data_IF_573355158750
#
_entry.id   IF_573355158750
#
_cell.length_a   1.000
_cell.length_b   1.000
_cell.length_c   1.000
_cell.angle_alpha   90.00
_cell.angle_beta   90.00
_cell.angle_gamma   90.00
#
_symmetry.space_group_name_H-M   'P 1'
#
loop_
_entity.id
_entity.type
_entity.pdbx_description
1 polymer ?
#
# COMPACT_ATOMS: atom_id res chain seq x y z
N UNK A 1 31.19 -75.96 10.75
CA UNK A 1 30.36 -75.97 10.04
C UNK A 1 29.80 -74.69 10.38
N UNK A 2 29.82 -73.47 10.04
CA UNK A 2 29.04 -72.01 10.51
C UNK A 2 27.95 -71.63 8.86
N UNK A 3 26.67 -72.45 9.61
CA UNK A 3 25.60 -71.67 8.13
C UNK A 3 25.31 -70.05 8.80
N UNK A 4 26.28 -69.48 7.58
CA UNK A 4 25.64 -68.07 7.20
C UNK A 4 24.07 -67.82 6.60
N UNK A 5 23.63 -67.59 7.78
CA UNK A 5 21.90 -66.86 7.13
C UNK A 5 22.44 -65.61 6.15
N UNK A 6 21.85 -65.90 4.86
CA UNK A 6 22.39 -64.62 4.26
C UNK A 6 20.38 -63.93 4.43
N UNK A 7 20.52 -62.78 5.00
CA UNK A 7 19.13 -61.95 5.39
C UNK A 7 19.22 -61.35 3.61
N UNK A 8 18.45 -61.71 2.83
CA UNK A 8 17.05 -60.96 1.67
C UNK A 8 16.68 -60.18 2.45
N UNK A 9 17.31 -58.56 2.42
CA UNK A 9 16.78 -57.58 2.31
C UNK A 9 15.49 -57.47 0.92
N UNK A 10 14.13 -57.43 0.91
CA UNK A 10 13.53 -57.26 -0.18
C UNK A 10 13.92 -55.57 -0.28
N UNK A 11 14.47 -55.28 -1.36
CA UNK A 11 14.16 -54.12 -2.23
C UNK A 11 12.99 -53.81 -2.80
N UNK A 12 12.13 -53.20 -2.22
CA UNK A 12 10.67 -52.49 -2.19
C UNK A 12 11.19 -51.64 -3.22
N UNK A 13 10.85 -51.77 -4.32
CA UNK A 13 10.71 -50.54 -5.31
C UNK A 13 9.52 -49.46 -4.70
N UNK A 14 9.71 -48.23 -5.40
CA UNK A 14 8.52 -46.80 -5.48
C UNK A 14 7.92 -47.79 -6.78
N UNK A 15 5.89 -47.43 -5.81
CA UNK A 15 5.37 -47.72 -6.88
C UNK A 15 4.85 -46.70 -7.52
N UNK A 16 4.52 -46.47 -9.21
CA UNK A 16 4.03 -45.71 -9.89
C UNK A 16 2.84 -44.99 -9.29
N UNK A 17 2.04 -45.48 -8.69
CA UNK A 17 1.07 -44.51 -7.88
C UNK A 17 1.63 -43.64 -6.42
N UNK A 18 2.74 -44.38 -5.69
CA UNK A 18 3.42 -43.49 -4.85
C UNK A 18 3.66 -42.25 -5.30
N UNK A 19 4.84 -42.73 -6.44
CA UNK A 19 5.23 -40.70 -7.46
C UNK A 19 3.88 -40.47 -7.81
N UNK A 20 2.81 -40.77 -8.12
CA UNK A 20 1.81 -39.80 -9.05
C UNK A 20 1.35 -39.01 -7.55
N UNK A 21 1.23 -39.66 -6.37
CA UNK A 21 0.51 -39.10 -5.16
C UNK A 21 1.72 -38.15 -4.84
N UNK A 22 2.95 -38.39 -4.95
CA UNK A 22 3.82 -37.82 -4.33
C UNK A 22 4.09 -36.23 -4.96
N UNK A 23 4.10 -36.66 -6.87
CA UNK A 23 3.81 -35.46 -7.23
C UNK A 23 2.65 -34.20 -7.41
N UNK A 24 1.32 -35.03 -7.21
CA UNK A 24 0.49 -34.02 -6.71
C UNK A 24 0.74 -33.49 -5.73
N UNK A 25 1.18 -33.46 -4.78
CA UNK A 25 1.28 -33.09 -3.27
C UNK A 25 2.13 -32.35 -3.29
N UNK A 26 3.07 -32.12 -4.23
CA UNK A 26 4.56 -30.81 -4.67
C UNK A 26 3.84 -30.22 -5.58
N UNK A 27 2.87 -30.67 -6.79
CA UNK A 27 1.85 -29.63 -7.48
C UNK A 27 1.17 -28.60 -6.68
N UNK A 28 0.34 -29.17 -5.61
CA UNK A 28 -0.29 -28.30 -4.18
C UNK A 28 0.45 -27.75 -3.46
N UNK A 29 1.64 -27.94 -3.00
CA UNK A 29 2.60 -27.06 -2.11
C UNK A 29 3.13 -25.92 -3.34
N UNK A 30 3.63 -26.20 -3.97
CA UNK A 30 4.37 -25.21 -5.22
C UNK A 30 3.28 -24.24 -5.53
N UNK A 31 1.74 -24.59 -6.16
CA UNK A 31 0.64 -23.64 -6.08
C UNK A 31 0.31 -22.62 -4.52
N UNK A 32 0.32 -23.50 -3.73
CA UNK A 32 0.14 -22.80 -2.32
C UNK A 32 0.96 -21.07 -2.37
N UNK A 33 2.96 -21.83 -2.42
CA UNK A 33 3.41 -20.70 -2.03
C UNK A 33 3.55 -19.73 -2.92
N UNK A 34 3.07 -19.88 -4.69
CA UNK A 34 2.60 -19.21 -5.25
C UNK A 34 1.69 -17.88 -5.27
N UNK A 35 0.82 -18.46 -4.56
CA UNK A 35 -0.54 -17.73 -4.01
C UNK A 35 0.05 -16.81 -2.71
N UNK A 36 0.75 -17.24 -2.22
CA UNK A 36 1.54 -16.11 -1.01
C UNK A 36 2.57 -15.00 -1.54
N UNK A 37 3.17 -15.60 -2.28
CA UNK A 37 4.19 -14.62 -3.21
C UNK A 37 3.61 -13.54 -3.62
N UNK A 38 2.45 -13.59 -4.33
CA UNK A 38 1.80 -12.78 -5.29
C UNK A 38 0.63 -11.93 -4.36
N UNK A 39 0.26 -12.46 -3.27
CA UNK A 39 -0.75 -11.23 -2.09
C UNK A 39 0.47 -10.49 -1.40
N UNK A 40 1.78 -11.03 -0.97
CA UNK A 40 2.65 -10.33 -0.46
C UNK A 40 3.11 -9.00 -1.39
N UNK A 41 3.38 -9.27 -3.04
CA UNK A 41 3.70 -8.18 -3.70
C UNK A 41 2.83 -7.18 -3.86
N UNK A 42 1.47 -7.56 -3.92
CA UNK A 42 -0.21 -6.72 -3.76
C UNK A 42 -0.13 -5.94 -2.45
N UNK A 43 0.15 -6.23 -1.57
CA UNK A 43 -0.26 -5.74 -0.22
C UNK A 43 1.45 -4.49 -0.48
N UNK A 44 2.47 -5.28 -0.80
CA UNK A 44 3.52 -4.11 -0.92
C UNK A 44 3.30 -2.82 -1.11
N UNK A 45 2.75 -2.63 -2.54
CA UNK A 45 2.61 -1.74 -3.60
C UNK A 45 1.59 -0.90 -2.80
N UNK A 46 0.45 -2.06 -2.71
CA UNK A 46 -0.36 -0.51 -1.79
C UNK A 46 -0.07 0.07 -0.56
N UNK A 47 0.86 -0.50 -0.04
CA UNK A 47 1.17 0.21 1.37
C UNK A 47 2.27 1.56 1.03
N UNK A 48 3.00 1.22 -0.01
CA UNK A 48 3.89 2.19 -0.95
C UNK A 48 3.10 3.26 -1.61
N UNK A 49 1.87 3.09 -2.17
CA UNK A 49 1.24 4.08 -2.39
C UNK A 49 0.11 4.91 -1.08
N UNK A 50 -0.07 4.12 -0.37
CA UNK A 50 -0.85 4.85 1.27
C UNK A 50 0.27 5.49 1.90
N UNK A 51 1.78 5.18 1.67
CA UNK A 51 2.81 6.13 2.46
C UNK A 51 2.90 7.42 1.53
N UNK A 52 3.26 7.07 -0.33
CA UNK A 52 3.21 8.24 -0.70
C UNK A 52 2.20 9.48 -0.52
N UNK A 53 0.95 8.76 -0.79
CA UNK A 53 -0.21 9.81 -0.71
C UNK A 53 -0.18 10.66 0.83
N UNK A 54 0.02 9.88 2.05
CA UNK A 54 -0.06 10.43 3.05
C UNK A 54 1.72 11.76 3.35
N UNK A 55 2.23 11.47 2.47
CA UNK A 55 3.68 12.61 1.99
C UNK A 55 3.07 13.60 1.52
N UNK A 56 2.30 13.33 0.16
CA UNK A 56 1.77 14.91 -0.07
C UNK A 56 0.78 15.28 0.28
N UNK A 57 0.25 14.34 0.86
CA UNK A 57 -1.11 15.42 1.89
C UNK A 57 -0.23 15.98 2.82
N UNK A 58 0.42 15.32 3.46
CA UNK A 58 1.25 16.18 5.06
C UNK A 58 2.47 17.34 4.04
N UNK A 59 2.98 17.09 2.96
CA UNK A 59 3.71 18.49 2.57
C UNK A 59 2.97 19.60 1.97
N UNK A 60 1.26 19.23 1.62
CA UNK A 60 0.46 20.08 1.26
C UNK A 60 0.44 20.98 2.44
N UNK A 61 -0.20 20.75 3.63
CA UNK A 61 -0.37 21.22 4.68
C UNK A 61 0.86 21.97 5.23
N UNK A 62 1.76 21.52 5.22
CA UNK A 62 3.06 21.89 5.66
C UNK A 62 3.54 23.16 4.76
N UNK A 63 3.27 22.79 3.67
CA UNK A 63 3.57 24.20 2.86
C UNK A 63 2.82 25.45 2.80
N UNK A 64 1.36 25.24 3.36
CA UNK A 64 1.05 26.73 3.76
C UNK A 64 0.85 27.00 4.88
N UNK A 65 1.41 26.28 5.85
CA UNK A 65 1.52 26.61 7.12
C UNK A 65 3.11 27.24 7.17
N UNK A 66 4.22 26.92 6.46
CA UNK A 66 4.99 27.53 6.30
C UNK A 66 5.12 29.16 5.52
N UNK A 67 4.63 28.84 4.30
CA UNK A 67 4.34 30.15 3.99
C UNK A 67 3.30 31.38 4.73
N UNK A 68 2.38 30.70 5.33
CA UNK A 68 1.30 31.76 6.42
C UNK A 68 0.17 32.50 5.26
N UNK A 69 0.02 31.34 4.34
CA UNK A 69 -1.01 31.45 3.27
C UNK A 69 -2.07 31.63 3.66
N UNK A 70 -3.40 32.70 3.81
CA UNK A 70 -4.55 33.06 3.82
C UNK A 70 -5.43 32.69 3.00
N UNK A 71 -5.83 31.32 2.34
CA UNK A 71 -6.18 31.16 0.99
C UNK A 71 -7.54 30.93 0.99
N UNK A 72 -8.17 31.58 0.02
CA UNK A 72 -9.81 31.83 0.06
C UNK A 72 -9.92 30.24 0.08
N UNK A 73 -11.88 30.33 0.86
CA UNK A 73 -12.57 29.35 0.94
C UNK A 73 -13.04 28.63 -0.17
N UNK A 74 -12.52 27.66 -0.70
CA UNK A 74 -13.04 26.61 -1.99
C UNK A 74 -12.38 25.75 -2.49
N UNK A 75 -12.06 25.27 -3.42
CA UNK A 75 -11.45 23.72 -3.97
C UNK A 75 -10.28 24.05 -4.87
N UNK A 76 -9.21 23.69 -4.66
CA UNK A 76 -8.13 23.66 -5.29
C UNK A 76 -7.99 22.10 -5.76
N UNK A 77 -7.04 21.79 -6.85
CA UNK A 77 -6.53 20.55 -7.16
C UNK A 77 -5.33 20.26 -7.84
N UNK A 78 -4.47 19.23 -8.12
CA UNK A 78 -3.39 19.33 -8.73
C UNK A 78 -3.08 18.11 -8.41
N UNK A 79 -1.86 17.48 -9.47
CA UNK A 79 -1.03 16.71 -9.79
C UNK A 79 0.79 16.66 -8.75
N UNK A 80 0.74 15.61 -8.30
CA UNK A 80 2.16 15.45 -7.58
C UNK A 80 2.89 13.85 -8.38
N UNK A 81 3.98 13.92 -8.40
CA UNK A 81 4.43 12.51 -8.84
C UNK A 81 5.51 12.47 -8.09
N UNK A 82 5.64 10.92 -7.01
CA UNK A 82 6.45 10.69 -5.47
C UNK A 82 6.72 9.59 -6.65
N UNK A 83 8.36 8.88 -6.37
CA UNK A 83 8.98 7.48 -6.61
C UNK A 83 8.34 7.36 -7.72
N UNK A 84 7.74 7.79 -8.95
CA UNK A 84 7.34 6.75 -10.05
C UNK A 84 5.75 7.32 -9.97
N UNK A 85 5.47 7.38 -8.91
CA UNK A 85 3.71 7.16 -8.84
C UNK A 85 3.14 8.96 -9.12
N UNK A 86 2.21 8.79 -9.77
CA UNK A 86 1.43 9.91 -9.99
C UNK A 86 0.63 9.83 -9.07
N UNK A 87 -0.01 11.02 -8.21
CA UNK A 87 -1.06 11.07 -7.13
C UNK A 87 -1.39 12.77 -7.48
N UNK A 88 -2.85 12.26 -7.15
CA UNK A 88 -4.06 13.43 -7.62
C UNK A 88 -4.15 14.47 -6.30
N UNK A 89 -3.90 15.44 -6.07
CA UNK A 89 -4.30 16.03 -4.79
C UNK A 89 -5.16 16.69 -5.01
N UNK A 90 -6.43 17.00 -3.84
CA UNK A 90 -7.89 17.70 -3.54
C UNK A 90 -7.03 18.43 -2.32
N UNK A 91 -7.31 19.69 -2.23
CA UNK A 91 -7.60 20.77 -0.87
C UNK A 91 -9.17 21.74 -1.17
N UNK A 92 -9.99 21.31 -0.46
CA UNK A 92 -11.23 21.72 0.28
C UNK A 92 -10.80 22.85 1.45
N UNK A 93 -10.94 24.16 1.45
CA UNK A 93 -10.90 24.83 2.27
C UNK A 93 -12.20 25.47 2.73
N UNK A 94 -13.05 25.95 4.02
CA UNK A 94 -13.58 25.99 4.53
C UNK A 94 -13.54 26.66 5.78
N UNK A 95 -14.68 27.60 6.21
CA UNK A 95 -14.61 28.93 7.24
C UNK A 95 -14.94 27.35 8.41
N UNK A 96 -14.45 28.00 9.59
CA UNK A 96 -14.53 28.04 10.58
C UNK A 96 -15.48 28.69 11.69
N UNK A 97 -16.44 28.12 12.91
CA UNK A 97 -17.17 29.22 13.37
C UNK A 97 -15.74 30.56 14.21
N UNK A 98 -14.65 30.21 14.29
CA UNK A 98 -13.46 31.43 14.89
C UNK A 98 -13.14 31.09 13.08
N UNK A 99 -13.48 33.27 13.14
CA UNK A 99 -12.83 33.71 11.85
C UNK A 99 -11.19 33.72 11.76
N UNK A 100 -10.73 33.77 12.47
CA UNK A 100 -9.38 33.57 12.88
C UNK A 100 -8.22 32.01 12.06
N UNK A 101 -9.52 31.06 11.92
CA UNK A 101 -8.94 29.69 11.44
C UNK A 101 -9.73 29.00 10.22
N UNK A 102 -9.44 28.70 9.09
CA UNK A 102 -9.88 27.90 8.18
C UNK A 102 -9.69 26.33 8.20
N UNK A 103 -10.39 25.34 8.23
CA UNK A 103 -10.73 23.81 8.13
C UNK A 103 -9.72 23.85 6.52
N UNK A 104 -8.98 22.60 6.39
CA UNK A 104 -8.05 22.49 4.91
C UNK A 104 -8.20 21.33 4.93
N UNK A 105 -9.62 20.51 3.93
CA UNK A 105 -9.32 19.14 3.91
C UNK A 105 -8.05 18.84 2.75
N UNK A 106 -6.93 18.03 2.84
CA UNK A 106 -6.62 17.23 1.48
C UNK A 106 -6.76 15.66 1.42
N UNK A 107 -7.04 15.90 0.27
CA UNK A 107 -7.50 13.87 -0.70
C UNK A 107 -6.66 13.88 -1.39
N UNK A 108 -6.01 12.33 -1.52
CA UNK A 108 -5.14 12.49 -2.42
C UNK A 108 -5.54 10.88 -3.31
N UNK A 109 -5.38 11.01 -4.27
CA UNK A 109 -6.13 9.40 -4.76
C UNK A 109 -4.72 9.44 -5.89
N UNK A 110 -4.61 8.18 -6.25
CA UNK A 110 -4.02 7.59 -7.13
C UNK A 110 -4.55 7.96 -8.69
N UNK A 111 -3.61 8.49 -9.66
CA UNK A 111 -3.64 8.60 -11.39
C UNK A 111 -4.66 7.74 -12.21
N UNK A 112 -4.33 6.61 -11.59
CA UNK A 112 -5.07 5.57 -12.08
C UNK A 112 -6.51 4.89 -11.60
N UNK A 113 -6.93 5.67 -10.34
CA UNK A 113 -8.19 5.03 -9.77
C UNK A 113 -8.37 6.67 -8.85
N UNK A 114 -9.16 8.00 -9.90
CA UNK A 114 -9.23 8.91 -8.96
C UNK A 114 -10.29 9.10 -8.52
N UNK A 115 -11.02 7.74 -8.60
CA UNK A 115 -12.21 7.91 -7.75
C UNK A 115 -12.28 7.57 -5.94
N UNK A 116 -11.50 6.54 -6.31
CA UNK A 116 -10.76 5.79 -4.62
C UNK A 116 -9.77 6.88 -3.87
N UNK A 117 -10.22 7.84 -2.83
CA UNK A 117 -9.28 8.70 -1.77
C UNK A 117 -8.44 7.18 -1.40
N UNK A 118 -7.14 7.60 -1.52
CA UNK A 118 -6.39 6.90 -1.05
C UNK A 118 -5.96 7.60 0.76
N UNK A 119 -5.29 8.82 0.44
CA UNK A 119 -5.50 9.24 2.02
C UNK A 119 -5.76 10.29 2.09
N UNK A 120 -6.90 11.16 3.03
CA UNK A 120 -7.63 12.30 3.46
C UNK A 120 -6.52 13.24 4.75
N UNK A 121 -6.13 14.14 4.74
CA UNK A 121 -5.83 14.70 5.73
C UNK A 121 -6.44 16.16 6.30
N UNK A 122 -6.84 16.08 7.80
CA UNK A 122 -6.92 17.63 7.97
C UNK A 122 -6.65 18.22 8.89
N UNK A 123 -6.27 19.65 8.30
CA UNK A 123 -5.60 20.66 8.94
C UNK A 123 -5.97 21.86 9.10
N UNK A 124 -5.63 22.82 10.04
CA UNK A 124 -6.06 24.76 9.91
C UNK A 124 -5.25 25.08 9.62
N UNK A 125 -5.51 26.08 8.64
CA UNK A 125 -4.96 27.67 8.50
C UNK A 125 -5.24 28.46 9.59
N UNK A 126 -4.17 29.51 9.73
CA UNK A 126 -4.06 30.45 10.82
C UNK A 126 -3.86 31.70 10.17
N UNK A 127 -4.81 32.98 10.46
CA UNK A 127 -4.62 33.93 9.77
C UNK A 127 -4.03 34.81 10.83
N UNK A 128 -2.51 34.98 9.87
CA UNK A 128 -1.36 35.48 10.34
C UNK A 128 -1.56 37.46 10.60
N UNK A 129 -1.72 37.85 11.41
CA UNK A 129 -1.78 39.17 11.47
C UNK A 129 -0.28 39.65 11.36
N UNK A 130 -0.38 40.41 10.63
CA UNK A 130 1.21 41.07 9.77
C UNK A 130 0.81 42.38 11.12
N UNK A 131 2.10 42.27 11.65
CA UNK A 131 2.45 43.45 12.44
C UNK A 131 3.14 45.16 11.43
#
# INVERSE_FOLDING_TARGET
MLRRTAIHLRQTGFTLLETLVALAILAIAIAAVMRTAGAVTSHAEAMRTHLLADWVAQNRLALHAARGDWIATGTQTGEDTQAGVRLLWREDISDTPNPSFRRMEVSVSAADDPKYVVRKLTGFLVEQRRK
#
